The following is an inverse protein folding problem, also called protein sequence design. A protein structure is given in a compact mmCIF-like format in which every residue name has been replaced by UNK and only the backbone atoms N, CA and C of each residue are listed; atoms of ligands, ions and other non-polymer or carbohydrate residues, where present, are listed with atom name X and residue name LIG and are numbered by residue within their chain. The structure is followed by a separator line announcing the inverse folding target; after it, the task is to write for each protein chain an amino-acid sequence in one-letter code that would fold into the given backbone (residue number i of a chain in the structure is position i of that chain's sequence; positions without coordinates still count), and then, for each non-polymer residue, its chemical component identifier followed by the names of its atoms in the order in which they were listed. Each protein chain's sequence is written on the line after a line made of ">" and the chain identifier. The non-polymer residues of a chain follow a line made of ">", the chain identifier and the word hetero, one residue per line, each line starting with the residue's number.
data_IF_378547116776
#
_entry.id   IF_378547116776
#
_cell.length_a   1.000
_cell.length_b   1.000
_cell.length_c   1.000
_cell.angle_alpha   90.00
_cell.angle_beta   90.00
_cell.angle_gamma   90.00
#
_symmetry.space_group_name_H-M   'P 1'
#
loop_
_entity.id
_entity.type
_entity.pdbx_description
1 polymer ?
#
# COMPACT_ATOMS: atom_id res chain seq x y z
N UNK A 1 3.24 32.54 -10.06
CA UNK A 1 2.67 31.49 -10.30
C UNK A 1 0.91 31.48 -10.00
N UNK A 2 0.15 30.90 -11.10
CA UNK A 2 -1.22 31.26 -10.46
C UNK A 2 -1.98 30.41 -9.81
N UNK A 3 -3.37 30.19 -8.73
CA UNK A 3 -3.32 29.40 -8.09
C UNK A 3 -4.04 28.04 -8.57
N UNK A 4 -4.31 28.15 -9.84
CA UNK A 4 -4.70 26.70 -10.71
C UNK A 4 -3.18 26.25 -10.66
N UNK A 5 -2.26 26.60 -10.90
CA UNK A 5 -0.87 25.84 -11.13
C UNK A 5 -0.53 25.41 -9.90
N UNK A 6 -0.93 25.71 -8.43
CA UNK A 6 -0.32 25.62 -7.14
C UNK A 6 -1.19 24.13 -6.92
N UNK A 7 -2.77 24.29 -7.29
CA UNK A 7 -3.42 22.77 -7.04
C UNK A 7 -3.63 21.91 -8.03
N UNK A 8 -2.65 22.06 -8.70
CA UNK A 8 -2.30 20.79 -10.04
C UNK A 8 -1.07 20.18 -10.06
N UNK A 9 -0.42 21.12 -8.89
CA UNK A 9 1.22 20.54 -8.41
C UNK A 9 1.11 19.66 -7.16
N UNK A 10 -0.33 20.35 -6.07
CA UNK A 10 -0.65 19.68 -5.12
C UNK A 10 -1.38 18.30 -5.06
N UNK A 11 -2.06 18.64 -6.77
CA UNK A 11 -2.62 17.16 -6.76
C UNK A 11 -1.80 15.96 -7.16
N UNK A 12 -0.68 16.48 -7.99
CA UNK A 12 0.31 15.40 -8.79
C UNK A 12 0.84 14.76 -7.42
N UNK A 13 1.00 15.38 -6.50
CA UNK A 13 1.91 15.57 -5.12
C UNK A 13 1.31 14.36 -4.92
N UNK A 14 -0.01 14.61 -4.07
CA UNK A 14 -0.87 13.76 -3.68
C UNK A 14 -1.22 11.92 -4.24
N UNK A 15 -1.14 12.02 -5.50
CA UNK A 15 -1.51 10.99 -6.23
C UNK A 15 0.01 10.25 -6.39
N UNK A 16 0.81 11.33 -6.19
CA UNK A 16 2.38 10.27 -5.70
C UNK A 16 2.66 9.65 -4.78
N UNK A 17 2.06 10.57 -4.21
CA UNK A 17 2.05 9.60 -2.21
C UNK A 17 1.41 8.65 -2.59
N UNK A 18 -0.13 8.58 -2.95
CA UNK A 18 -0.95 6.99 -3.06
C UNK A 18 -0.15 6.29 -3.79
N UNK A 19 0.41 7.01 -4.76
CA UNK A 19 0.98 5.56 -5.70
C UNK A 19 2.44 4.97 -4.63
N UNK A 20 2.75 5.85 -3.89
CA UNK A 20 4.41 4.96 -3.57
C UNK A 20 3.62 4.67 -1.98
N UNK A 21 2.27 5.07 -1.63
CA UNK A 21 2.08 3.90 -0.35
C UNK A 21 1.30 2.57 -1.17
N UNK A 22 0.97 2.50 -2.26
CA UNK A 22 0.75 1.25 -2.68
C UNK A 22 1.61 0.26 -2.52
N UNK A 23 2.65 1.03 -3.65
CA UNK A 23 4.02 -0.05 -4.04
C UNK A 23 4.93 -0.24 -2.32
N UNK A 24 4.89 0.60 -1.52
CA UNK A 24 5.17 0.12 -0.25
C UNK A 24 4.65 -1.41 0.13
N UNK A 25 3.05 -1.23 0.25
CA UNK A 25 2.32 -2.43 0.91
C UNK A 25 2.60 -3.32 -0.13
N UNK A 26 2.93 -3.58 -1.59
CA UNK A 26 3.08 -4.52 -2.24
C UNK A 26 4.28 -5.32 -1.59
N UNK A 27 5.49 -4.07 -1.64
CA UNK A 27 6.83 -4.87 -1.02
C UNK A 27 6.61 -5.45 0.47
N UNK A 28 6.22 -4.98 1.04
CA UNK A 28 5.66 -5.58 2.16
C UNK A 28 4.92 -6.66 2.50
N UNK A 29 3.86 -7.02 1.12
CA UNK A 29 3.62 -8.54 1.09
C UNK A 29 4.22 -9.47 0.53
N UNK A 30 5.60 -8.73 -0.54
CA UNK A 30 6.03 -9.73 -1.38
C UNK A 30 7.13 -10.18 -0.24
N UNK A 31 7.61 -9.18 0.78
CA UNK A 31 9.04 -9.97 1.61
C UNK A 31 8.12 -10.84 2.65
N UNK A 32 6.55 -10.58 3.06
CA UNK A 32 6.07 -11.57 4.36
C UNK A 32 5.44 -12.44 3.40
N UNK A 33 5.24 -12.74 2.42
CA UNK A 33 5.20 -14.15 1.39
C UNK A 33 5.96 -14.51 1.38
N UNK A 34 7.97 -14.49 0.93
CA UNK A 34 8.67 -14.77 1.13
C UNK A 34 8.92 -15.27 2.49
N UNK A 35 8.57 -14.45 3.71
CA UNK A 35 8.66 -15.02 5.35
C UNK A 35 7.29 -16.45 5.48
N UNK A 36 6.67 -16.02 5.15
CA UNK A 36 5.58 -17.26 5.01
C UNK A 36 6.59 -18.52 4.61
N UNK A 37 6.79 -18.64 3.33
CA UNK A 37 6.99 -19.56 2.52
C UNK A 37 8.40 -20.60 3.36
N UNK A 38 9.16 -19.92 3.88
CA UNK A 38 10.42 -19.76 4.68
C UNK A 38 10.43 -20.53 6.09
N UNK A 39 9.07 -20.21 6.53
CA UNK A 39 8.78 -20.43 7.75
C UNK A 39 8.39 -21.76 8.46
N UNK A 40 8.77 -22.42 8.90
CA UNK A 40 8.12 -24.21 8.95
C UNK A 40 7.45 -24.04 10.34
N UNK A 41 7.37 -22.97 11.61
CA UNK A 41 6.73 -22.78 12.76
C UNK A 41 5.28 -22.68 12.72
N UNK A 42 4.49 -23.25 13.16
CA UNK A 42 2.99 -22.88 12.98
C UNK A 42 3.01 -21.53 13.89
N UNK A 43 3.05 -20.96 14.98
CA UNK A 43 2.96 -20.13 15.28
C UNK A 43 3.44 -18.48 14.82
N UNK A 44 4.77 -18.87 13.93
CA UNK A 44 5.38 -17.91 13.21
C UNK A 44 4.24 -17.73 11.76
N UNK A 45 4.17 -18.74 11.15
CA UNK A 45 2.91 -19.28 10.04
C UNK A 45 1.91 -18.25 10.57
N UNK A 46 0.74 -18.51 11.60
CA UNK A 46 -0.32 -17.87 11.96
C UNK A 46 0.16 -16.44 12.21
N UNK A 47 0.94 -15.35 12.48
CA UNK A 47 1.69 -14.61 12.41
C UNK A 47 2.02 -13.92 10.86
N UNK A 48 2.80 -14.83 9.72
CA UNK A 48 2.63 -14.32 8.87
C UNK A 48 0.59 -13.96 8.00
N UNK A 49 0.05 -14.95 8.50
CA UNK A 49 -0.87 -15.50 7.79
C UNK A 49 -2.12 -13.81 8.35
N UNK A 50 -2.07 -13.26 9.62
CA UNK A 50 -2.46 -12.25 9.85
C UNK A 50 -2.32 -11.12 9.48
N UNK A 51 -0.44 -10.98 9.18
CA UNK A 51 -0.02 -9.76 8.89
C UNK A 51 -0.37 -10.12 7.42
N UNK A 52 -0.05 -10.68 6.31
CA UNK A 52 -0.44 -10.70 5.02
C UNK A 52 -2.36 -10.29 5.19
N UNK A 53 -2.93 -10.65 5.71
CA UNK A 53 -4.33 -10.26 5.76
C UNK A 53 -4.70 -8.53 5.73
N UNK A 54 -3.65 -8.09 7.26
CA UNK A 54 -3.60 -6.67 7.53
C UNK A 54 -3.02 -5.76 6.03
N UNK A 55 -2.35 -6.37 5.59
CA UNK A 55 -1.35 -5.79 4.64
C UNK A 55 -2.24 -5.73 3.28
N UNK A 56 -3.05 -6.89 3.15
CA UNK A 56 -3.56 -6.72 1.86
C UNK A 56 -5.32 -5.77 2.00
N UNK A 57 -5.72 -5.56 2.79
CA UNK A 57 -6.82 -4.66 3.88
C UNK A 57 -6.70 -2.90 3.57
N UNK A 58 -5.21 -3.08 4.15
CA UNK A 58 -3.83 -1.97 3.91
C UNK A 58 -4.12 -1.30 2.49
N UNK A 59 -3.77 -2.71 1.46
CA UNK A 59 -3.91 -2.31 0.16
C UNK A 59 -4.60 -1.90 -0.79
N UNK A 60 -6.12 -2.46 -0.08
CA UNK A 60 -7.65 -1.87 -0.85
C UNK A 60 -7.72 -0.87 -0.34
N UNK A 61 -7.40 -0.49 0.78
CA UNK A 61 -7.66 0.90 1.37
C UNK A 61 -7.13 2.08 0.58
N UNK A 62 -5.20 1.84 0.26
CA UNK A 62 -4.29 2.64 -0.58
C UNK A 62 -5.12 2.91 -1.91
N UNK A 63 -5.36 1.83 -2.26
CA UNK A 63 -6.59 1.54 -3.66
C UNK A 63 -7.43 2.65 -4.24
N UNK A 64 -8.05 2.30 -2.92
CA UNK A 64 -9.38 2.80 -2.87
C UNK A 64 -9.08 4.65 -2.78
N UNK A 65 -8.38 4.93 -2.09
CA UNK A 65 -7.89 6.33 -2.05
C UNK A 65 -7.09 6.69 -3.19
N UNK A 66 -6.01 5.99 -3.86
CA UNK A 66 -5.63 6.28 -5.41
C UNK A 66 -6.96 6.83 -5.78
N UNK A 67 -7.89 6.09 -6.03
CA UNK A 67 -8.73 5.97 -6.93
C UNK A 67 -9.53 6.82 -6.84
N UNK A 68 -10.02 7.50 -5.44
CA UNK A 68 -10.95 8.88 -5.11
C UNK A 68 -10.35 10.18 -6.01
N UNK A 69 -8.98 9.91 -6.53
CA UNK A 69 -8.18 11.35 -6.91
C UNK A 69 -8.28 11.39 -8.72
N UNK A 70 -9.39 10.25 -9.00
CA UNK A 70 -9.93 10.38 -10.68
C UNK A 70 -11.34 10.05 -11.08
N UNK A 71 -11.78 9.80 -9.63
CA UNK A 71 -13.97 10.01 -9.37
C UNK A 71 -14.02 11.25 -8.73
#
# INVERSE_FOLDING_TARGET
>A
MSKRSRQARALKADIKKAVDEINSVRSQLDDTYMRFNNVTDPAQLDTCIFEISALKSKYNCAVRNLKSFYL
#
